data_IF_450273619954
#
_entry.id   IF_450273619954
#
_cell.length_a   1.000
_cell.length_b   1.000
_cell.length_c   1.000
_cell.angle_alpha   90.00
_cell.angle_beta   90.00
_cell.angle_gamma   90.00
#
_symmetry.space_group_name_H-M   'P 1'
#
loop_
_entity.id
_entity.type
_entity.pdbx_description
1 polymer ?
#
# COMPACT_ATOMS: atom_id res chain seq x y z
N UNK A 1 -2.14 24.70 -26.57
CA UNK A 1 -3.06 24.01 -26.02
C UNK A 1 -2.29 24.36 -24.82
N UNK A 2 -3.34 24.66 -23.42
CA UNK A 2 -2.93 24.76 -21.91
C UNK A 2 -3.57 23.56 -21.30
N UNK A 3 -2.56 22.53 -20.93
CA UNK A 3 -2.84 21.52 -19.97
C UNK A 3 -3.47 22.56 -18.96
N UNK A 4 -4.92 21.88 -18.63
CA UNK A 4 -5.12 22.87 -17.21
C UNK A 4 -4.87 22.26 -15.56
N UNK A 5 -3.59 22.93 -15.91
CA UNK A 5 -3.41 22.42 -14.05
C UNK A 5 -4.33 22.79 -13.03
N UNK A 6 -5.11 21.77 -13.03
CA UNK A 6 -6.36 21.72 -11.82
C UNK A 6 -5.25 22.64 -10.48
N UNK A 7 -5.20 23.76 -10.35
CA UNK A 7 -4.86 23.79 -8.57
C UNK A 7 -5.91 24.26 -8.28
N UNK A 8 -5.80 22.96 -6.82
CA UNK A 8 -6.68 22.80 -6.03
C UNK A 8 -6.65 24.31 -5.12
N UNK A 9 -8.28 24.46 -5.00
CA UNK A 9 -8.27 25.82 -3.79
C UNK A 9 -8.15 25.35 -2.57
N UNK A 10 -7.49 26.35 -1.86
CA UNK A 10 -7.17 26.09 -0.45
C UNK A 10 -8.24 25.44 0.78
N UNK A 11 -9.23 25.50 0.14
CA UNK A 11 -11.00 24.47 0.61
C UNK A 11 -11.01 23.48 0.72
N UNK A 12 -10.47 23.20 -1.10
CA UNK A 12 -10.46 21.39 -1.70
C UNK A 12 -9.14 20.98 -0.73
N UNK A 13 -8.38 21.68 -0.92
CA UNK A 13 -6.57 21.02 -0.50
C UNK A 13 -7.22 21.05 1.36
N UNK A 14 -7.39 21.45 2.00
CA UNK A 14 -8.33 21.22 3.63
C UNK A 14 -9.15 19.64 3.94
N UNK A 15 -9.84 19.84 2.49
CA UNK A 15 -11.03 18.38 2.24
C UNK A 15 -10.17 17.45 2.04
N UNK A 16 -8.93 17.67 1.36
CA UNK A 16 -8.21 16.30 1.43
C UNK A 16 -7.55 15.96 2.34
N UNK A 17 -7.00 16.74 3.07
CA UNK A 17 -6.47 16.53 4.44
C UNK A 17 -7.74 15.76 5.63
N UNK A 18 -8.93 16.01 5.33
CA UNK A 18 -9.85 16.07 6.38
C UNK A 18 -10.00 14.48 5.80
N UNK A 19 -10.69 14.23 4.27
CA UNK A 19 -10.49 12.81 4.04
C UNK A 19 -9.66 11.49 4.28
N UNK A 20 -8.20 12.06 4.63
CA UNK A 20 -7.26 10.90 5.20
C UNK A 20 -7.20 10.74 6.68
N UNK A 21 -7.78 11.81 7.66
CA UNK A 21 -7.45 11.68 9.04
C UNK A 21 -9.04 11.47 9.67
N UNK A 22 -10.21 11.39 8.98
CA UNK A 22 -11.65 11.01 9.14
C UNK A 22 -12.23 9.82 8.80
N UNK A 23 -12.89 9.24 9.30
CA UNK A 23 -13.66 7.26 8.71
C UNK A 23 -14.57 7.93 8.04
N UNK A 24 -14.95 8.80 7.98
CA UNK A 24 -16.58 8.95 7.36
C UNK A 24 -16.14 10.45 6.48
N UNK A 25 -16.64 10.21 5.21
CA UNK A 25 -17.02 11.95 4.68
C UNK A 25 -18.18 12.76 5.48
N UNK A 26 -18.69 12.61 6.37
CA UNK A 26 -19.45 13.32 6.62
C UNK A 26 -18.70 14.05 7.73
N UNK A 27 -17.70 13.13 8.67
CA UNK A 27 -16.76 13.53 9.67
C UNK A 27 -15.66 14.69 9.05
N UNK A 28 -15.43 13.86 7.31
CA UNK A 28 -14.33 15.15 6.72
C UNK A 28 -14.88 16.58 6.31
N UNK A 29 -15.81 16.81 5.78
CA UNK A 29 -16.70 17.59 5.68
C UNK A 29 -16.55 18.51 6.42
N UNK A 30 -17.30 18.16 7.98
CA UNK A 30 -16.97 19.02 8.78
C UNK A 30 -15.81 19.31 9.41
N UNK A 31 -14.62 18.56 9.45
CA UNK A 31 -13.49 18.86 9.79
C UNK A 31 -12.57 20.36 9.19
N UNK A 32 -13.02 19.75 7.30
CA UNK A 32 -12.67 20.39 6.37
C UNK A 32 -13.45 22.00 6.56
N UNK A 33 -14.23 22.20 7.51
CA UNK A 33 -15.46 23.35 7.44
C UNK A 33 -16.40 23.64 6.04
N UNK A 34 -16.94 22.28 5.50
CA UNK A 34 -17.47 22.52 4.13
C UNK A 34 -18.84 21.64 4.27
N UNK A 35 -20.03 22.00 3.92
CA UNK A 35 -21.48 21.23 3.59
C UNK A 35 -20.39 19.81 2.87
N UNK A 36 -21.61 18.79 3.20
CA UNK A 36 -21.03 16.92 2.56
C UNK A 36 -21.53 17.38 1.31
N UNK A 37 -22.99 17.80 1.11
CA UNK A 37 -23.00 17.83 -0.71
C UNK A 37 -22.46 18.58 -1.00
N UNK A 38 -21.45 19.99 -0.49
CA UNK A 38 -19.72 19.84 -1.58
C UNK A 38 -18.99 19.13 -1.47
N UNK A 39 -18.37 18.62 -0.81
CA UNK A 39 -16.96 17.15 -0.51
C UNK A 39 -17.92 15.58 -1.32
N UNK A 40 -19.11 15.58 -1.41
CA UNK A 40 -19.54 14.72 -2.32
C UNK A 40 -19.60 14.94 -4.10
N UNK A 41 -20.01 16.62 -4.20
CA UNK A 41 -19.63 16.86 -5.70
C UNK A 41 -18.26 16.80 -6.04
N UNK A 42 -17.32 17.61 -4.94
CA UNK A 42 -16.00 17.15 -5.20
C UNK A 42 -15.03 16.11 -5.46
N UNK A 43 -15.68 14.96 -4.88
CA UNK A 43 -15.41 13.31 -4.77
C UNK A 43 -15.25 12.84 -6.18
N UNK A 44 -16.69 13.45 -6.61
CA UNK A 44 -17.01 13.31 -8.77
C UNK A 44 -16.00 14.40 -9.84
N UNK A 45 -15.35 15.31 -9.03
CA UNK A 45 -14.11 16.09 -10.08
C UNK A 45 -13.55 14.82 -10.21
N UNK A 46 -12.92 14.82 -11.69
CA UNK A 46 -11.95 14.24 -11.94
C UNK A 46 -10.30 14.71 -11.24
N UNK A 47 -9.94 15.57 -11.44
CA UNK A 47 -8.99 16.33 -10.61
C UNK A 47 -8.64 16.74 -9.01
N UNK A 48 -10.02 16.51 -8.57
CA UNK A 48 -9.97 16.31 -7.26
C UNK A 48 -9.65 14.85 -6.96
N UNK A 49 -10.24 13.97 -7.11
CA UNK A 49 -11.07 12.59 -7.15
C UNK A 49 -8.72 12.46 -6.78
N UNK A 50 -8.78 12.63 -8.41
CA UNK A 50 -7.11 11.87 -8.83
C UNK A 50 -5.93 12.87 -7.19
N UNK A 51 -6.40 14.05 -7.03
CA UNK A 51 -4.93 14.24 -6.28
C UNK A 51 -5.62 13.49 -4.65
N UNK A 52 -6.88 13.74 -4.56
CA UNK A 52 -7.00 12.73 -2.76
C UNK A 52 -6.39 11.08 -3.01
N UNK A 53 -6.81 10.72 -4.56
CA UNK A 53 -6.26 8.85 -4.57
C UNK A 53 -4.62 9.40 -4.59
N UNK A 54 -3.81 10.70 -5.55
CA UNK A 54 -2.38 10.65 -5.11
C UNK A 54 -2.33 10.93 -3.53
N UNK A 55 -2.71 11.57 -2.75
CA UNK A 55 -2.39 11.72 -1.26
C UNK A 55 -2.49 10.49 -0.40
N UNK A 56 -3.69 10.09 -0.60
CA UNK A 56 -4.20 8.44 0.05
C UNK A 56 -3.18 7.20 -0.33
N UNK A 57 -2.76 7.56 -1.65
CA UNK A 57 -1.47 6.46 -1.99
C UNK A 57 -0.26 6.77 -0.88
N UNK A 58 -0.32 8.27 -1.10
CA UNK A 58 1.21 8.60 -0.58
C UNK A 58 1.32 8.19 1.01
N UNK A 59 -0.16 8.28 1.19
CA UNK A 59 -0.32 8.03 3.22
C UNK A 59 -0.20 6.27 3.01
N UNK A 60 -0.49 5.51 2.08
CA UNK A 60 -0.12 4.55 2.42
C UNK A 60 0.83 3.43 1.58
N UNK A 61 1.62 4.38 1.33
CA UNK A 61 3.00 3.81 0.79
C UNK A 61 3.98 4.20 2.13
N UNK A 62 3.66 5.19 2.94
CA UNK A 62 5.05 5.29 4.22
C UNK A 62 4.13 3.97 5.17
N UNK A 63 3.20 3.69 4.96
CA UNK A 63 3.07 2.55 6.22
C UNK A 63 3.27 1.16 5.19
N UNK A 64 3.34 0.87 3.83
CA UNK A 64 3.88 -0.34 3.57
C UNK A 64 4.99 0.21 4.17
N UNK A 65 5.94 0.82 3.56
CA UNK A 65 7.71 0.86 3.84
C UNK A 65 7.93 0.43 5.41
N UNK A 66 6.93 1.33 6.55
CA UNK A 66 7.22 0.17 7.43
C UNK A 66 6.88 -0.83 7.96
N UNK A 67 5.96 -1.31 7.84
CA UNK A 67 5.62 -2.76 6.97
C UNK A 67 6.43 -3.67 6.92
N UNK A 68 7.46 -3.70 5.53
CA UNK A 68 8.70 -4.20 5.24
C UNK A 68 9.93 -3.41 5.62
N UNK A 69 10.45 -2.27 6.42
CA UNK A 69 11.15 -2.64 7.78
C UNK A 69 10.67 -3.67 8.82
N UNK A 70 9.10 -3.89 8.96
CA UNK A 70 8.71 -4.78 10.22
C UNK A 70 9.36 -6.03 9.60
N UNK A 71 9.14 -6.68 8.29
CA UNK A 71 9.25 -8.25 8.11
C UNK A 71 11.13 -8.08 7.88
N UNK A 72 11.66 -7.21 7.70
CA UNK A 72 13.58 -7.30 7.79
C UNK A 72 13.47 -7.22 8.81
N UNK A 73 12.74 -6.88 10.28
CA UNK A 73 13.30 -7.67 11.29
C UNK A 73 12.93 -8.74 11.84
N UNK A 74 11.52 -9.40 11.42
CA UNK A 74 11.01 -10.18 11.94
C UNK A 74 11.83 -11.80 11.34
N UNK A 75 12.55 -11.85 10.10
CA UNK A 75 12.84 -12.50 9.52
C UNK A 75 14.75 -12.55 10.07
N UNK A 76 15.30 -11.67 10.89
CA UNK A 76 16.51 -11.47 11.44
C UNK A 76 16.36 -11.82 13.14
N UNK A 77 14.69 -11.92 13.67
CA UNK A 77 14.61 -12.38 14.78
C UNK A 77 14.12 -14.07 14.60
N UNK A 78 13.72 -14.44 13.85
CA UNK A 78 13.77 -16.17 13.42
C UNK A 78 15.06 -16.27 13.12
N UNK A 79 16.14 -15.70 12.76
CA UNK A 79 17.26 -16.25 12.31
C UNK A 79 18.28 -16.30 13.82
N UNK A 80 18.13 -15.09 14.73
CA UNK A 80 18.49 -15.21 15.91
C UNK A 80 18.12 -16.51 17.03
N UNK A 81 16.41 -16.49 16.66
CA UNK A 81 16.06 -17.72 17.62
C UNK A 81 16.25 -19.37 16.79
N UNK A 82 16.57 -18.81 15.66
CA UNK A 82 17.61 -20.61 15.15
C UNK A 82 19.26 -20.92 15.64
N UNK A 83 19.61 -19.63 15.73
CA UNK A 83 21.24 -19.74 15.67
C UNK A 83 21.61 -19.60 17.85
N UNK A 84 20.68 -19.70 18.57
CA UNK A 84 20.45 -19.44 20.03
C UNK A 84 20.23 -20.69 20.62
N UNK A 85 21.40 -20.87 20.86
CA UNK A 85 21.71 -22.57 21.43
C UNK A 85 20.67 -22.63 23.09
N UNK A 86 20.67 -21.23 23.91
CA UNK A 86 19.55 -21.24 24.79
C UNK A 86 18.32 -21.30 24.61
N UNK A 87 17.75 -21.10 23.70
CA UNK A 87 16.61 -21.45 23.27
C UNK A 87 16.01 -22.67 22.96
N UNK A 88 14.70 -23.07 23.51
CA UNK A 88 14.32 -24.30 23.31
C UNK A 88 14.36 -25.13 21.82
N UNK A 89 14.34 -26.70 21.94
CA UNK A 89 14.82 -26.91 20.34
C UNK A 89 13.45 -26.79 19.83
N UNK A 90 12.33 -27.07 20.48
CA UNK A 90 11.02 -26.57 19.72
C UNK A 90 10.98 -24.86 19.26
N UNK A 91 11.65 -24.20 19.67
CA UNK A 91 11.53 -22.75 19.86
C UNK A 91 12.23 -22.64 18.36
N UNK A 92 13.60 -23.31 17.99
CA UNK A 92 14.57 -22.78 16.93
C UNK A 92 13.96 -23.97 16.04
N UNK A 93 13.63 -25.11 16.23
CA UNK A 93 12.59 -25.56 14.87
C UNK A 93 11.52 -25.09 14.63
N UNK A 94 10.32 -24.41 15.29
CA UNK A 94 9.69 -23.34 14.70
C UNK A 94 10.24 -22.56 14.26
N UNK A 95 11.09 -21.45 14.37
CA UNK A 95 12.02 -20.72 13.79
C UNK A 95 12.37 -20.77 12.38
N UNK A 96 13.13 -21.92 12.41
CA UNK A 96 13.71 -23.39 11.17
C UNK A 96 12.29 -23.29 10.22
N UNK A 97 12.02 -23.51 10.43
CA UNK A 97 9.95 -24.23 9.60
C UNK A 97 9.68 -22.54 9.00
N UNK A 98 9.81 -21.89 10.04
CA UNK A 98 8.83 -20.92 9.44
C UNK A 98 9.74 -20.05 8.25
N UNK A 99 11.34 -20.02 8.36
CA UNK A 99 11.95 -19.29 7.45
C UNK A 99 11.95 -19.96 6.27
N UNK A 100 12.07 -21.33 6.30
CA UNK A 100 11.76 -22.45 5.18
C UNK A 100 10.35 -22.43 4.43
N UNK A 101 9.50 -22.21 5.18
CA UNK A 101 8.16 -22.01 4.70
C UNK A 101 7.72 -20.64 3.51
N UNK A 102 8.25 -19.73 4.15
CA UNK A 102 8.39 -18.47 3.73
C UNK A 102 9.44 -18.27 2.73
N UNK A 103 10.71 -18.76 2.98
CA UNK A 103 11.64 -19.31 1.22
C UNK A 103 10.79 -19.68 0.39
N UNK A 104 10.27 -20.72 0.51
CA UNK A 104 9.56 -21.83 -0.48
C UNK A 104 8.41 -20.86 -1.31
N UNK A 105 7.21 -20.05 -0.12
CA UNK A 105 6.21 -19.51 -0.46
C UNK A 105 6.94 -17.90 -1.39
N UNK A 106 7.82 -17.72 -1.34
CA UNK A 106 8.70 -16.44 -1.96
C UNK A 106 8.67 -17.18 -3.42
N UNK A 107 9.53 -18.60 -3.30
CA UNK A 107 9.69 -18.40 -4.63
C UNK A 107 8.76 -19.13 -5.93
N UNK A 108 7.39 -20.02 -4.99
CA UNK A 108 6.44 -19.75 -5.89
C UNK A 108 6.17 -18.59 -6.33
N UNK A 109 5.71 -17.76 -5.83
CA UNK A 109 5.67 -16.21 -5.96
C UNK A 109 6.14 -15.76 -6.85
N UNK A 110 7.82 -15.70 -6.89
CA UNK A 110 8.21 -15.56 -8.50
C UNK A 110 7.97 -16.06 -9.51
N UNK A 111 8.38 -17.57 -9.35
CA UNK A 111 7.87 -18.23 -10.36
C UNK A 111 6.01 -18.40 -11.08
N UNK A 112 5.50 -17.76 -10.16
CA UNK A 112 4.06 -17.28 -10.99
C UNK A 112 4.33 -16.07 -11.34
N UNK A 113 4.53 -14.76 -11.00
CA UNK A 113 4.87 -13.87 -11.75
C UNK A 113 5.71 -14.02 -12.50
N UNK A 114 6.74 -14.24 -12.99
CA UNK A 114 7.39 -14.55 -14.41
C UNK A 114 6.45 -15.42 -15.32
N UNK A 115 5.65 -16.44 -15.03
CA UNK A 115 4.53 -17.05 -15.93
C UNK A 115 3.95 -16.32 -16.81
N UNK A 116 3.01 -15.44 -15.77
CA UNK A 116 2.17 -13.88 -15.95
C UNK A 116 3.23 -13.13 -17.02
N UNK A 117 4.32 -12.50 -16.61
CA UNK A 117 4.96 -11.66 -17.36
C UNK A 117 5.07 -12.33 -18.83
N UNK A 118 5.21 -13.65 -18.72
CA UNK A 118 5.73 -14.17 -20.19
C UNK A 118 4.23 -14.74 -20.84
N UNK A 119 3.38 -14.55 -20.20
CA UNK A 119 1.86 -14.96 -20.62
C UNK A 119 1.76 -13.24 -21.59
N UNK A 120 1.82 -12.21 -20.64
CA UNK A 120 1.49 -11.39 -20.79
C UNK A 120 2.09 -10.74 -22.46
N UNK A 121 3.54 -10.70 -22.45
CA UNK A 121 4.44 -10.83 -23.77
C UNK A 121 4.07 -11.71 -24.70
N UNK A 122 3.93 -12.57 -24.53
CA UNK A 122 3.31 -13.49 -25.81
C UNK A 122 1.51 -13.22 -26.02
N UNK A 123 0.89 -12.92 -25.61
CA UNK A 123 -0.54 -11.93 -25.55
C UNK A 123 -0.23 -11.07 -26.74
N UNK A 124 0.81 -9.87 -26.03
CA UNK A 124 1.24 -8.49 -26.84
C UNK A 124 1.13 -9.00 -28.56
N UNK A 125 2.38 -10.00 -28.38
CA UNK A 125 2.72 -10.36 -29.63
C UNK A 125 1.76 -11.31 -30.83
N UNK A 126 0.86 -11.59 -29.88
CA UNK A 126 -0.32 -12.25 -31.04
C UNK A 126 -1.44 -11.43 -31.49
N UNK A 127 -1.21 -10.07 -30.73
CA UNK A 127 -2.44 -8.88 -31.15
C UNK A 127 -1.31 -7.82 -32.64
N UNK A 128 -0.42 -8.35 -32.33
CA UNK A 128 0.88 -7.72 -33.42
C UNK A 128 0.45 -7.72 -34.73
#
# INVERSE_FOLDING_TARGET
MKEKYSILDAKQEKAIIALINEPTITRAARAAGIGETTLYRWLQEEGFNKEYRSVRKQALSQTIARLQTGTTKAAETLEEVMDDKEASSSSRVTASKTVLEMAFKAYELEELASKMDDLEKRLDDSLK
#
